data_IF_169852436617
#
_entry.id   IF_169852436617
#
_cell.length_a   1.000
_cell.length_b   1.000
_cell.length_c   1.000
_cell.angle_alpha   90.00
_cell.angle_beta   90.00
_cell.angle_gamma   90.00
#
_symmetry.space_group_name_H-M   'P 1'
#
loop_
_entity.id
_entity.type
_entity.pdbx_description
1 polymer ?
#
# COMPACT_ATOMS: atom_id res chain seq x y z
N UNK A 1 29.20 1.50 20.37
CA UNK A 1 28.95 0.13 19.91
C UNK A 1 27.84 0.29 19.08
N UNK A 2 27.56 0.44 17.60
CA UNK A 2 26.66 -0.16 16.83
C UNK A 2 25.47 -0.85 17.23
N UNK A 3 24.50 -0.64 17.38
CA UNK A 3 23.68 -1.78 17.22
C UNK A 3 22.44 -1.65 15.95
N UNK A 4 22.21 -3.04 15.60
CA UNK A 4 21.68 -2.56 14.31
C UNK A 4 19.81 -2.71 14.32
N UNK A 5 20.16 -1.24 13.78
CA UNK A 5 18.63 -0.84 12.82
C UNK A 5 18.46 -1.14 11.80
N UNK A 6 18.64 -2.73 11.36
CA UNK A 6 17.96 -2.76 9.58
C UNK A 6 16.56 -2.25 9.86
N UNK A 7 16.19 -1.32 8.92
CA UNK A 7 14.61 -1.04 8.76
C UNK A 7 14.28 -1.38 7.51
N UNK A 8 13.63 -2.96 7.52
CA UNK A 8 12.98 -3.60 6.23
C UNK A 8 12.18 -3.81 6.33
N UNK A 9 10.98 -3.30 6.11
CA UNK A 9 10.53 -4.07 5.14
C UNK A 9 9.38 -3.09 4.43
N UNK A 10 9.59 -3.29 3.02
CA UNK A 10 9.51 -1.90 1.79
C UNK A 10 7.83 -3.02 0.88
N UNK A 11 6.83 -3.09 1.14
CA UNK A 11 5.46 -3.23 0.19
C UNK A 11 4.56 -3.04 0.58
N UNK A 12 3.51 -2.59 1.45
CA UNK A 12 1.84 -2.82 1.39
C UNK A 12 1.46 -1.12 0.27
N UNK A 13 2.26 -0.03 0.30
CA UNK A 13 1.81 0.95 -0.49
C UNK A 13 1.53 1.15 -1.65
N UNK A 14 2.43 -0.13 -2.41
CA UNK A 14 2.44 0.16 -3.83
C UNK A 14 1.15 -0.70 -4.45
N UNK A 15 0.95 -2.32 -3.76
CA UNK A 15 -0.20 -2.62 -4.02
C UNK A 15 -1.71 -1.73 -3.72
N UNK A 16 -2.00 -1.64 -2.56
CA UNK A 16 -2.67 -0.47 -2.99
C UNK A 16 -2.90 0.69 -3.20
N UNK A 17 -1.72 1.21 -3.70
CA UNK A 17 -2.00 2.76 -4.32
C UNK A 17 -1.92 2.06 -5.83
N UNK A 18 -1.04 1.23 -6.59
CA UNK A 18 -1.45 0.97 -8.14
C UNK A 18 -3.17 0.78 -8.09
N UNK A 19 -3.74 0.11 -7.15
CA UNK A 19 -5.27 0.07 -7.95
C UNK A 19 -6.07 0.90 -7.78
N UNK A 20 -5.41 1.84 -6.80
CA UNK A 20 -6.68 2.40 -6.31
C UNK A 20 -7.23 3.76 -7.08
N UNK A 21 -6.00 4.05 -7.83
CA UNK A 21 -6.61 5.55 -8.92
C UNK A 21 -7.03 5.76 -10.04
N UNK A 22 -6.43 4.00 -10.76
CA UNK A 22 -6.92 4.33 -12.19
C UNK A 22 -8.89 3.37 -11.97
N UNK A 23 -8.70 2.22 -11.22
CA UNK A 23 -10.35 1.73 -11.33
C UNK A 23 -11.45 2.68 -10.88
N UNK A 24 -10.95 3.58 -9.83
CA UNK A 24 -11.70 4.64 -9.10
C UNK A 24 -12.02 5.63 -10.43
N UNK A 25 -11.49 5.72 -11.60
CA UNK A 25 -12.26 6.13 -12.69
C UNK A 25 -13.49 5.51 -13.77
N UNK A 26 -13.00 4.12 -13.43
CA UNK A 26 -14.23 3.10 -14.46
C UNK A 26 -15.01 2.92 -13.88
N UNK A 27 -15.29 2.40 -12.43
CA UNK A 27 -16.45 1.57 -12.21
C UNK A 27 -17.74 2.66 -11.58
N UNK A 28 -18.47 2.64 -12.73
CA UNK A 28 -19.68 3.52 -12.02
C UNK A 28 -20.48 2.75 -11.22
N UNK A 29 -20.91 2.75 -9.91
CA UNK A 29 -21.68 2.93 -9.19
C UNK A 29 -21.31 3.70 -7.74
N UNK A 30 -22.21 4.82 -7.38
CA UNK A 30 -21.71 6.05 -6.68
C UNK A 30 -22.18 5.71 -5.00
N UNK A 31 -22.75 4.79 -4.28
CA UNK A 31 -22.76 4.77 -3.05
C UNK A 31 -21.42 3.86 -1.84
N UNK A 32 -21.35 2.70 -2.45
CA UNK A 32 -20.40 2.20 -2.26
C UNK A 32 -18.83 2.88 -2.21
N UNK A 33 -18.56 3.63 -3.69
CA UNK A 33 -17.92 4.02 -3.72
C UNK A 33 -17.04 4.81 -3.13
N UNK A 34 -17.58 5.86 -2.60
CA UNK A 34 -17.62 6.83 -1.85
C UNK A 34 -16.53 6.16 -0.42
N UNK A 35 -17.03 5.34 0.24
CA UNK A 35 -16.64 4.30 1.38
C UNK A 35 -15.56 3.63 1.24
N UNK A 36 -15.30 3.64 0.04
CA UNK A 36 -14.11 2.60 -0.76
C UNK A 36 -13.08 3.83 -0.95
N UNK A 37 -13.38 5.07 -1.40
CA UNK A 37 -11.83 5.74 -1.42
C UNK A 37 -11.70 6.67 -0.09
N UNK A 38 -12.71 7.00 0.49
CA UNK A 38 -12.52 7.61 2.43
C UNK A 38 -11.35 6.29 2.94
N UNK A 39 -11.81 5.26 3.20
CA UNK A 39 -10.77 3.73 3.71
C UNK A 39 -9.35 4.44 2.71
N UNK A 40 -9.40 4.71 1.06
CA UNK A 40 -8.40 4.45 0.70
C UNK A 40 -7.24 6.04 1.12
N UNK A 41 -8.09 7.02 0.83
CA UNK A 41 -7.68 8.50 1.37
C UNK A 41 -7.06 8.01 3.32
N UNK A 42 -7.71 7.66 3.81
CA UNK A 42 -7.78 7.68 5.32
C UNK A 42 -5.96 6.71 5.44
N UNK A 43 -5.88 5.45 4.49
CA UNK A 43 -4.50 4.65 4.77
C UNK A 43 -3.52 5.85 3.94
N UNK A 44 -3.79 6.43 2.97
CA UNK A 44 -2.83 7.27 2.52
C UNK A 44 -2.75 8.24 3.81
N UNK A 45 -3.14 8.97 4.53
CA UNK A 45 -3.08 10.30 5.29
C UNK A 45 -3.05 9.32 6.79
N UNK A 46 -3.68 8.72 7.09
CA UNK A 46 -3.24 8.41 9.05
C UNK A 46 -2.33 7.24 9.00
N UNK A 47 -1.85 6.35 7.69
CA UNK A 47 -1.41 5.11 8.09
C UNK A 47 0.36 5.06 6.95
N UNK A 48 -0.13 6.02 5.69
CA UNK A 48 1.47 6.22 5.13
C UNK A 48 1.91 7.46 5.10
N UNK A 49 1.84 8.44 5.13
CA UNK A 49 2.16 10.03 5.30
C UNK A 49 2.80 9.99 6.52
N UNK A 50 2.08 9.99 7.62
CA UNK A 50 3.10 10.00 8.80
C UNK A 50 4.24 9.42 9.16
N UNK A 51 4.91 8.48 8.21
CA UNK A 51 6.01 7.46 8.50
C UNK A 51 6.68 8.08 7.18
N UNK A 52 8.39 7.39 7.45
CA UNK A 52 9.42 7.87 6.51
C UNK A 52 8.77 6.46 5.61
N UNK A 53 8.88 5.54 5.82
CA UNK A 53 8.69 4.21 4.66
C UNK A 53 7.34 4.30 4.15
N UNK A 54 6.18 5.25 4.40
CA UNK A 54 5.23 5.39 4.19
C UNK A 54 5.36 6.52 2.85
N UNK A 55 6.10 7.66 3.53
CA UNK A 55 6.15 8.46 2.25
C UNK A 55 7.01 8.26 0.69
N UNK A 56 8.04 6.96 1.01
CA UNK A 56 8.91 6.65 0.30
C UNK A 56 7.32 5.74 -0.65
N UNK A 57 6.38 4.79 -0.30
CA UNK A 57 5.29 4.85 -0.98
C UNK A 57 4.85 5.30 -1.80
N UNK A 58 4.01 6.35 -0.91
CA UNK A 58 3.63 7.72 -1.83
C UNK A 58 4.21 8.17 -3.47
N UNK A 59 5.51 8.42 -2.80
CA UNK A 59 6.23 8.87 -3.92
C UNK A 59 6.80 7.40 -5.09
N UNK A 60 6.89 6.62 -4.53
CA UNK A 60 6.77 5.45 -5.89
C UNK A 60 5.54 4.98 -6.29
N UNK A 61 4.59 5.52 -5.80
CA UNK A 61 2.76 5.22 -6.29
C UNK A 61 2.81 6.53 -7.57
N UNK A 62 3.14 7.44 -6.95
CA UNK A 62 2.86 8.56 -8.03
C UNK A 62 4.07 8.82 -9.08
N UNK A 63 5.17 8.20 -8.87
CA UNK A 63 6.00 8.40 -10.22
C UNK A 63 5.24 6.89 -11.20
N UNK A 64 5.02 5.85 -10.75
CA UNK A 64 4.54 4.99 -11.62
C UNK A 64 3.04 4.70 -12.11
N UNK A 65 2.08 5.79 -11.89
CA UNK A 65 0.76 5.77 -11.68
C UNK A 65 0.33 6.57 -12.97
N UNK A 66 1.33 7.40 -13.71
CA UNK A 66 0.87 7.26 -15.10
C UNK A 66 0.83 6.34 -16.51
N UNK A 67 1.95 5.43 -15.80
CA UNK A 67 1.97 3.89 -16.36
C UNK A 67 0.72 2.84 -16.36
N UNK A 68 0.23 2.99 -15.24
CA UNK A 68 -0.34 1.63 -14.35
C UNK A 68 -1.85 2.22 -15.01
N UNK A 69 -2.19 3.62 -15.21
CA UNK A 69 -3.25 4.02 -15.85
C UNK A 69 -3.29 3.65 -17.13
N UNK A 70 -2.59 3.84 -17.85
CA UNK A 70 -2.29 3.43 -19.22
C UNK A 70 -2.40 1.79 -19.43
N UNK A 71 -2.00 1.22 -18.54
CA UNK A 71 -1.67 -0.41 -18.35
C UNK A 71 -3.56 -1.16 -18.33
N UNK A 72 -3.97 -0.19 -17.13
CA UNK A 72 -5.68 -0.05 -16.62
C UNK A 72 -6.00 -0.08 -18.01
N UNK A 73 -5.99 0.69 -18.50
CA UNK A 73 -6.98 1.10 -19.99
C UNK A 73 -6.35 0.01 -21.40
N UNK A 74 -5.55 -0.41 -21.08
CA UNK A 74 -4.76 -0.98 -22.56
C UNK A 74 -4.83 -2.48 -22.28
N UNK A 75 -5.25 -3.52 -20.95
CA UNK A 75 -5.35 -4.51 -20.66
C UNK A 75 -6.27 -4.89 -19.82
N UNK A 76 -6.96 -5.70 -20.33
CA UNK A 76 -8.35 -5.87 -19.08
C UNK A 76 -8.07 -6.64 -18.25
N UNK A 77 -7.42 -7.43 -18.03
CA UNK A 77 -6.74 -8.06 -17.39
C UNK A 77 -6.36 -7.20 -15.69
N UNK A 78 -5.28 -6.45 -16.63
CA UNK A 78 -4.66 -5.93 -15.45
C UNK A 78 -5.97 -4.76 -14.36
N UNK A 79 -6.65 -4.28 -15.06
CA UNK A 79 -7.99 -3.78 -14.81
C UNK A 79 -8.69 -4.41 -14.16
N UNK A 80 -9.34 -5.81 -14.34
CA UNK A 80 -10.09 -7.19 -13.47
C UNK A 80 -9.20 -7.57 -12.36
N UNK A 81 -8.00 -8.26 -12.49
CA UNK A 81 -7.59 -8.66 -11.43
C UNK A 81 -6.86 -7.47 -10.37
N UNK A 82 -6.85 -6.13 -10.68
CA UNK A 82 -6.79 -5.18 -10.13
C UNK A 82 -7.81 -4.73 -8.76
N UNK A 83 -8.56 -4.89 -9.98
CA UNK A 83 -10.18 -4.47 -8.78
C UNK A 83 -10.26 -5.48 -7.63
N UNK A 84 -10.21 -6.73 -8.08
CA UNK A 84 -10.77 -8.42 -7.21
C UNK A 84 -9.55 -8.24 -6.23
N UNK A 85 -8.46 -7.77 -6.35
CA UNK A 85 -7.43 -7.20 -4.99
C UNK A 85 -7.90 -6.19 -4.32
N UNK A 86 -8.21 -5.19 -4.66
CA UNK A 86 -9.25 -3.92 -4.33
C UNK A 86 -10.37 -4.49 -2.72
N UNK A 87 -11.21 -5.19 -3.86
CA UNK A 87 -11.99 -5.73 -2.89
C UNK A 87 -11.73 -6.27 -1.91
N UNK A 88 -10.98 -7.49 -2.37
CA UNK A 88 -10.31 -8.35 -1.04
C UNK A 88 -9.42 -7.65 0.34
N UNK A 89 -8.65 -6.64 -0.13
CA UNK A 89 -8.15 -5.72 0.90
C UNK A 89 -8.83 -4.91 1.16
N UNK A 90 -9.87 -4.21 0.77
CA UNK A 90 -10.95 -3.12 1.46
C UNK A 90 -11.39 -3.57 2.52
N UNK A 91 -11.78 -4.60 3.39
CA UNK A 91 -12.15 -4.71 4.86
C UNK A 91 -11.06 -4.70 6.01
N UNK A 92 -9.59 -5.29 5.37
CA UNK A 92 -8.88 -5.07 6.03
C UNK A 92 -8.06 -3.62 6.29
N UNK A 93 -8.04 -3.35 4.99
CA UNK A 93 -7.72 -1.51 5.10
C UNK A 93 -8.31 -0.56 6.08
N UNK A 94 -10.01 -0.80 5.98
CA UNK A 94 -11.17 -0.19 6.66
C UNK A 94 -11.03 -0.42 8.43
N UNK A 95 -10.42 -1.72 8.37
CA UNK A 95 -9.96 -1.99 9.75
C UNK A 95 -8.86 -1.22 10.45
N UNK A 96 -7.73 -1.32 9.59
CA UNK A 96 -6.71 -0.57 9.93
C UNK A 96 -6.37 1.19 9.87
N UNK A 97 -7.96 1.84 9.28
CA UNK A 97 -8.06 3.24 9.32
C UNK A 97 -8.92 3.39 10.82
N UNK A 98 -9.69 2.57 10.97
CA UNK A 98 -10.53 2.32 12.05
C UNK A 98 -9.66 1.97 13.73
N UNK A 99 -8.54 1.62 13.54
CA UNK A 99 -7.87 1.45 14.86
C UNK A 99 -7.98 -0.24 14.92
N UNK A 100 -8.95 -1.12 14.20
CA UNK A 100 -9.32 -2.34 14.31
C UNK A 100 -8.72 -3.04 13.58
N UNK A 101 -7.01 -2.96 13.34
CA UNK A 101 -6.31 -3.70 12.13
C UNK A 101 -5.76 -5.39 12.64
N UNK A 102 -5.88 -5.56 13.87
CA UNK A 102 -5.70 -6.35 14.61
C UNK A 102 -7.20 -7.94 14.44
N UNK A 103 -8.13 -7.10 14.05
CA UNK A 103 -9.02 -8.29 13.68
C UNK A 103 -8.84 -9.02 12.35
N UNK A 104 -8.75 -8.29 11.66
CA UNK A 104 -8.39 -8.91 10.08
C UNK A 104 -7.37 -9.43 9.82
N UNK A 105 -6.76 -10.48 9.17
CA UNK A 105 -5.81 -10.95 8.55
C UNK A 105 -5.60 -11.41 7.37
N UNK A 106 -4.54 -11.02 6.81
CA UNK A 106 -3.86 -11.32 5.53
C UNK A 106 -4.41 -12.74 5.16
N UNK A 107 -4.82 -13.35 4.45
CA UNK A 107 -4.28 -14.69 3.87
C UNK A 107 -3.84 -14.96 3.10
N UNK A 108 -3.63 -16.22 2.64
CA UNK A 108 -2.23 -16.71 1.71
C UNK A 108 -3.20 -16.54 0.19
N UNK A 109 -4.35 -16.48 0.37
CA UNK A 109 -5.28 -16.06 -0.97
C UNK A 109 -4.73 -14.40 -1.59
N UNK A 110 -4.95 -13.74 -0.89
CA UNK A 110 -4.41 -12.26 -0.90
C UNK A 110 -3.39 -12.01 -1.29
N UNK A 111 -2.27 -13.20 -0.34
CA UNK A 111 -0.62 -12.60 -0.80
C UNK A 111 -0.54 -13.20 -2.68
N UNK A 112 -0.57 -14.52 -2.58
CA UNK A 112 -1.07 -15.05 -4.63
C UNK A 112 -1.42 -14.21 -5.19
N UNK A 113 -2.75 -13.76 -4.91
CA UNK A 113 -3.03 -12.75 -6.16
C UNK A 113 -2.50 -11.73 -5.97
N UNK A 114 -1.49 -10.99 -5.28
CA UNK A 114 -1.14 -9.65 -5.58
C UNK A 114 0.32 -9.89 -5.75
N UNK A 115 0.60 -11.41 -5.64
CA UNK A 115 1.97 -12.08 -6.57
C UNK A 115 1.30 -12.19 -7.54
N UNK A 116 0.70 -12.72 -8.36
CA UNK A 116 0.19 -12.52 -9.88
C UNK A 116 0.21 -11.40 -10.62
N UNK A 117 -0.80 -10.96 -9.80
CA UNK A 117 -0.84 -9.29 -10.13
C UNK A 117 0.11 -8.52 -10.59
N UNK A 118 1.58 -8.67 -9.96
CA UNK A 118 2.79 -8.25 -10.02
C UNK A 118 3.46 -8.81 -10.87
N UNK A 119 3.57 -10.02 -11.43
CA UNK A 119 4.00 -10.65 -11.94
C UNK A 119 3.16 -10.44 -13.63
N UNK A 120 1.75 -10.01 -13.78
CA UNK A 120 1.41 -9.81 -14.90
C UNK A 120 1.70 -8.08 -15.16
N UNK A 121 1.86 -7.10 -14.11
CA UNK A 121 2.44 -5.97 -14.56
C UNK A 121 3.84 -5.73 -14.84
N UNK A 122 4.93 -7.02 -14.63
CA UNK A 122 6.12 -7.25 -15.47
C UNK A 122 6.02 -7.17 -16.20
N UNK A 123 4.99 -8.35 -17.18
CA UNK A 123 5.05 -8.42 -18.47
C UNK A 123 4.43 -7.49 -19.17
N UNK A 124 3.63 -6.94 -19.03
CA UNK A 124 2.91 -5.52 -19.90
C UNK A 124 3.68 -4.21 -19.89
N UNK A 125 4.38 -3.96 -18.21
CA UNK A 125 4.93 -2.94 -17.72
C UNK A 125 6.19 -2.64 -18.85
N UNK A 126 6.56 -1.09 -18.79
CA UNK A 126 7.86 -0.29 -19.05
C UNK A 126 9.24 -1.26 -18.23
N UNK A 127 10.63 -1.21 -18.53
CA UNK A 127 11.76 -1.34 -17.95
C UNK A 127 12.03 -1.36 -16.62
N UNK A 128 11.44 0.53 -16.54
CA UNK A 128 11.55 0.95 -15.13
C UNK A 128 10.00 0.55 -14.04
N UNK A 129 8.87 0.09 -14.29
CA UNK A 129 8.33 -0.54 -13.79
C UNK A 129 8.89 -1.86 -13.47
N UNK A 130 9.49 -2.07 -14.58
CA UNK A 130 9.87 -3.88 -13.84
C UNK A 130 11.00 -3.96 -13.12
N UNK A 131 11.46 -3.16 -13.16
CA UNK A 131 12.70 -3.00 -12.46
C UNK A 131 12.17 -2.19 -10.91
N UNK A 132 11.51 -1.62 -10.41
CA UNK A 132 10.99 -1.45 -9.67
C UNK A 132 10.30 -2.59 -8.96
N UNK A 133 9.38 -2.98 -9.78
CA UNK A 133 8.56 -4.21 -8.89
C UNK A 133 9.67 -5.43 -8.46
N UNK A 134 10.76 -5.64 -9.09
CA UNK A 134 11.65 -6.57 -8.76
C UNK A 134 12.41 -6.06 -7.39
N UNK A 135 13.09 -4.66 -7.45
CA UNK A 135 13.84 -3.89 -6.12
C UNK A 135 12.80 -4.17 -5.15
N UNK A 136 11.49 -4.21 -5.27
CA UNK A 136 10.38 -4.44 -4.12
C UNK A 136 10.39 -5.55 -3.83
N UNK A 137 9.85 -6.60 -5.03
CA UNK A 137 10.05 -7.95 -4.06
C UNK A 137 11.14 -8.50 -3.16
N UNK A 138 12.53 -7.84 -4.01
CA UNK A 138 13.72 -8.34 -3.01
C UNK A 138 13.70 -7.92 -1.69
N UNK A 139 12.97 -6.67 -1.18
CA UNK A 139 12.97 -5.91 0.04
C UNK A 139 12.31 -6.54 0.66
N UNK A 140 11.08 -7.48 0.46
CA UNK A 140 10.18 -8.09 1.15
C UNK A 140 9.26 -9.36 0.44
N UNK A 141 9.93 -10.21 1.29
CA UNK A 141 9.03 -11.31 1.07
C UNK A 141 7.72 -11.59 1.49
N UNK A 142 6.79 -11.55 -0.09
CA UNK A 142 5.83 -11.86 -0.11
C UNK A 142 5.01 -12.54 1.24
N UNK A 143 5.25 -13.82 1.09
CA UNK A 143 5.18 -15.31 1.93
C UNK A 143 5.06 -14.89 3.48
N UNK A 144 5.81 -13.81 4.03
CA UNK A 144 5.82 -14.05 5.00
C UNK A 144 4.62 -12.99 6.03
N UNK A 145 3.37 -12.28 4.90
CA UNK A 145 2.25 -11.59 5.80
C UNK A 145 1.55 -12.76 6.13
N UNK A 146 1.52 -13.83 5.04
CA UNK A 146 0.48 -15.09 5.00
C UNK A 146 0.32 -15.20 7.05
N UNK A 147 -1.62 -15.26 7.34
CA UNK A 147 -1.59 -15.34 8.73
C UNK A 147 -1.36 -14.21 9.26
N UNK A 148 -0.88 -13.01 8.85
CA UNK A 148 -0.62 -11.59 9.80
C UNK A 148 -1.68 -10.90 10.06
N UNK A 149 -1.95 -10.26 10.90
CA UNK A 149 -2.81 -9.27 10.99
C UNK A 149 -2.43 -7.91 10.00
N UNK A 150 -3.76 -7.16 9.83
CA UNK A 150 -3.44 -5.81 9.03
C UNK A 150 -2.52 -4.78 9.58
N UNK A 151 -2.56 -4.94 10.70
CA UNK A 151 -2.14 -4.35 12.03
C UNK A 151 -0.37 -4.29 12.12
N UNK A 152 -0.23 -5.60 11.64
CA UNK A 152 1.08 -6.61 12.26
C UNK A 152 2.24 -6.32 10.76
N UNK A 153 1.03 -6.27 9.23
CA UNK A 153 1.84 -5.57 8.14
C UNK A 153 2.05 -4.67 8.17
N UNK A 154 1.29 -3.63 8.75
CA UNK A 154 1.45 -2.04 8.82
C UNK A 154 2.67 -1.97 9.18
N UNK A 155 2.69 -2.57 10.59
CA UNK A 155 3.82 -2.17 12.02
C UNK A 155 4.94 -3.03 10.82
N UNK A 156 5.07 -3.90 10.48
CA UNK A 156 6.04 -4.17 9.44
C UNK A 156 6.70 -3.50 8.42
N UNK A 157 5.63 -3.15 7.08
CA UNK A 157 5.56 -2.54 6.28
C UNK A 157 6.18 -0.52 6.11
N UNK A 158 5.67 0.09 7.61
CA UNK A 158 5.34 1.63 7.58
C UNK A 158 6.60 1.50 9.10
N UNK A 159 6.36 0.93 9.87
CA UNK A 159 6.75 1.08 11.24
C UNK A 159 6.21 1.21 12.10
N UNK A 160 6.24 2.05 13.41
CA UNK A 160 5.11 2.62 14.28
C UNK A 160 5.26 4.24 13.85
N UNK A 161 3.72 4.79 13.75
CA UNK A 161 3.66 6.54 13.99
C UNK A 161 4.96 6.92 14.44
N UNK A 162 5.58 7.83 13.95
CA UNK A 162 6.35 8.65 14.65
C UNK A 162 5.51 9.52 15.05
N UNK A 163 5.73 9.67 16.62
CA UNK A 163 4.83 10.48 17.31
C UNK A 163 5.72 11.72 16.74
N UNK A 164 4.73 12.72 16.76
CA UNK A 164 5.20 14.29 16.60
C UNK A 164 6.61 14.92 17.16
N UNK A 165 7.29 15.35 16.32
CA UNK A 165 8.60 15.72 17.26
C UNK A 165 8.38 16.84 18.12
N UNK A 166 8.20 16.63 19.60
CA UNK A 166 8.01 17.99 20.34
C UNK A 166 8.76 18.78 20.12
N UNK A 167 8.22 19.91 19.17
CA UNK A 167 9.08 21.20 19.30
C UNK A 167 9.91 21.46 20.68
N UNK A 168 11.01 21.45 20.44
CA UNK A 168 12.34 22.39 21.38
C UNK A 168 11.59 23.50 21.41
N UNK A 169 11.26 24.14 22.52
CA UNK A 169 10.78 25.51 22.46
C UNK A 169 9.89 26.22 22.03
N UNK A 170 9.13 26.03 23.54
CA UNK A 170 8.16 27.45 24.33
C UNK A 170 9.18 27.27 25.73
N UNK A 171 10.47 27.31 25.91
CA UNK A 171 10.78 28.19 27.04
C UNK A 171 10.09 29.62 27.51
N UNK A 172 8.71 29.86 27.88
CA UNK A 172 8.36 30.76 28.62
C UNK A 172 9.53 31.64 29.02
N UNK A 173 10.24 32.23 28.67
CA UNK A 173 10.96 33.47 29.50
C UNK A 173 9.73 34.33 29.94
N UNK A 174 10.09 35.20 31.29
CA UNK A 174 9.78 35.53 32.17
C UNK A 174 8.67 36.75 32.04
#
# INVERSE_FOLDING_TARGET
MKRLFSYRPLVLGIVLAIILICLVFTAGRALDYIEIVDTYWGVHDDVLLPTEAGRYYIDLFWHHNPELCNLVLSYPEVKDDGLVILLQFEPGLRALVNGEGDEVRLTQVMVDRVQAYLDLLVEVGSPELQDAIRIERARTPFSDFSGMTFEQARILLVGLPQEPIATPFSTSLP
#
